data_IF_623013014213
#
_entry.id   IF_623013014213
#
_cell.length_a   1.000
_cell.length_b   1.000
_cell.length_c   1.000
_cell.angle_alpha   90.00
_cell.angle_beta   90.00
_cell.angle_gamma   90.00
#
_symmetry.space_group_name_H-M   'P 1'
#
loop_
_entity.id
_entity.type
_entity.pdbx_description
1 polymer ?
#
# COMPACT_ATOMS: atom_id res chain seq x y z
N UNK A 1 -14.54 5.00 -3.91
CA UNK A 1 -13.92 3.98 -4.00
C UNK A 1 -13.08 3.64 -5.52
N UNK A 2 -12.08 3.65 -5.25
CA UNK A 2 -11.20 3.72 -6.48
C UNK A 2 -10.68 1.47 -6.62
N UNK A 3 -11.42 1.20 -7.58
CA UNK A 3 -11.04 0.30 -7.64
C UNK A 3 -9.34 0.10 -8.46
N UNK A 4 -8.81 -0.64 -7.82
CA UNK A 4 -7.26 -0.46 -8.58
C UNK A 4 -6.86 -2.02 -8.82
N UNK A 5 -7.96 -2.78 -9.32
CA UNK A 5 -7.92 -3.55 -10.30
C UNK A 5 -6.69 -4.08 -10.80
N UNK A 6 -5.47 -4.19 -9.84
CA UNK A 6 -4.13 -4.74 -10.08
C UNK A 6 -4.41 -6.36 -10.80
N UNK A 7 -4.17 -6.69 -12.01
CA UNK A 7 -3.69 -8.28 -12.38
C UNK A 7 -2.85 -8.62 -11.34
N UNK A 8 -3.08 -9.77 -10.39
CA UNK A 8 -2.16 -10.32 -9.64
C UNK A 8 -2.02 -11.74 -10.34
N UNK A 9 -1.22 -11.90 -10.69
CA UNK A 9 -0.69 -13.17 -10.81
C UNK A 9 0.07 -14.61 -10.45
N UNK A 10 -0.84 -15.25 -9.32
CA UNK A 10 -0.23 -15.95 -8.71
C UNK A 10 0.32 -17.20 -9.17
N UNK A 11 1.44 -17.42 -8.93
CA UNK A 11 2.81 -18.80 -9.18
C UNK A 11 3.47 -19.40 -8.42
N UNK A 12 3.80 -20.81 -9.00
CA UNK A 12 4.87 -20.97 -7.69
C UNK A 12 6.59 -21.57 -8.40
N UNK A 13 7.50 -21.50 -7.59
CA UNK A 13 8.52 -21.03 -8.03
C UNK A 13 9.33 -22.27 -8.20
N UNK A 14 10.37 -22.72 -9.10
CA UNK A 14 10.48 -24.12 -9.30
C UNK A 14 11.43 -24.61 -8.02
N UNK A 15 11.27 -24.08 -6.16
CA UNK A 15 11.65 -24.65 -4.90
C UNK A 15 10.44 -24.76 -4.53
N UNK A 16 9.21 -24.70 -5.41
CA UNK A 16 7.58 -24.89 -5.06
C UNK A 16 6.88 -23.67 -4.11
N UNK A 17 7.80 -23.00 -3.64
CA UNK A 17 7.39 -21.47 -3.24
C UNK A 17 5.87 -21.13 -4.12
N UNK A 18 5.06 -20.52 -3.11
CA UNK A 18 3.64 -19.62 -3.43
C UNK A 18 4.49 -18.24 -3.90
N UNK A 19 4.04 -17.51 -4.82
CA UNK A 19 4.09 -15.83 -5.06
C UNK A 19 3.01 -15.29 -6.25
N UNK A 20 2.71 -14.40 -5.62
CA UNK A 20 2.12 -13.54 -6.16
C UNK A 20 2.82 -12.00 -6.91
N UNK A 21 2.41 -12.09 -8.31
CA UNK A 21 3.07 -10.65 -9.06
C UNK A 21 1.87 -10.12 -8.95
N UNK A 22 2.21 -8.76 -8.57
CA UNK A 22 0.77 -7.59 -9.27
C UNK A 22 1.76 -6.98 -10.11
N UNK A 23 0.71 -6.47 -11.01
CA UNK A 23 1.57 -5.83 -11.99
C UNK A 23 1.70 -4.64 -11.41
N UNK A 24 2.48 -3.76 -12.44
CA UNK A 24 2.93 -2.61 -12.27
C UNK A 24 1.96 -1.35 -12.03
N UNK A 25 1.41 -0.84 -11.30
CA UNK A 25 0.72 0.50 -10.33
C UNK A 25 1.58 1.16 -10.04
N UNK A 26 0.59 2.55 -9.77
CA UNK A 26 0.85 3.49 -9.53
C UNK A 26 1.58 3.08 -7.56
N UNK A 27 2.43 3.17 -6.83
CA UNK A 27 3.36 2.83 -5.91
C UNK A 27 2.53 4.16 -4.92
N UNK A 28 2.04 5.18 -4.93
CA UNK A 28 2.09 6.21 -4.66
C UNK A 28 0.80 6.95 -4.67
N UNK A 29 -0.08 7.12 -3.93
CA UNK A 29 -1.35 8.13 -3.18
C UNK A 29 -1.16 8.91 -2.25
N UNK A 30 -1.43 9.90 -2.93
CA UNK A 30 -1.25 11.32 -1.25
C UNK A 30 -3.08 11.35 -1.05
N UNK A 31 -2.62 11.32 0.06
CA UNK A 31 -4.26 10.69 0.51
C UNK A 31 -4.09 12.00 1.59
N UNK A 32 -3.23 12.80 2.37
CA UNK A 32 -3.31 13.99 2.96
C UNK A 32 -2.12 15.35 2.40
N UNK A 33 -3.04 16.01 2.41
CA UNK A 33 -2.04 17.79 1.65
C UNK A 33 -0.85 18.26 2.67
N UNK A 34 -0.98 17.50 3.58
CA UNK A 34 0.49 18.34 4.86
C UNK A 34 1.12 16.87 4.97
N UNK A 35 2.31 17.16 5.62
CA UNK A 35 2.60 16.05 6.47
C UNK A 35 1.94 15.88 7.57
N UNK A 36 2.22 14.43 7.87
CA UNK A 36 1.44 14.00 9.23
C UNK A 36 2.50 13.47 10.16
N UNK A 37 2.69 14.10 11.34
CA UNK A 37 3.56 13.54 12.36
C UNK A 37 3.09 12.04 12.67
N UNK A 38 4.25 11.00 13.25
CA UNK A 38 4.02 9.81 13.51
C UNK A 38 3.01 9.64 14.75
N UNK A 39 2.44 10.47 15.47
CA UNK A 39 1.63 10.55 16.53
C UNK A 39 0.23 10.79 15.70
N UNK A 40 0.01 11.64 14.42
CA UNK A 40 -1.35 11.32 13.94
C UNK A 40 -1.63 10.06 12.91
N UNK A 41 -0.17 9.28 12.52
CA UNK A 41 -0.30 8.27 12.01
C UNK A 41 -1.01 7.19 12.87
N UNK A 42 -0.65 7.48 14.35
CA UNK A 42 -0.90 6.18 15.16
C UNK A 42 -2.02 6.08 15.50
N UNK A 43 -2.45 7.75 15.76
CA UNK A 43 -4.16 7.91 16.09
C UNK A 43 -4.54 7.40 15.31
N UNK A 44 -4.62 7.53 13.90
CA UNK A 44 -5.64 6.92 12.78
C UNK A 44 -5.40 5.80 12.46
N UNK A 45 -4.66 5.17 12.80
CA UNK A 45 -3.79 3.43 13.11
C UNK A 45 -5.28 2.95 13.85
N UNK A 46 -4.96 2.96 15.26
CA UNK A 46 -5.74 3.21 16.53
C UNK A 46 -7.47 3.40 16.70
N UNK A 47 -7.91 4.77 15.99
CA UNK A 47 -9.25 5.02 15.77
C UNK A 47 -9.82 4.26 14.54
N UNK A 48 -9.51 4.32 13.64
CA UNK A 48 -9.47 3.11 12.59
C UNK A 48 -10.35 1.36 12.66
N UNK A 49 -9.46 0.86 13.61
CA UNK A 49 -9.46 -0.50 14.09
C UNK A 49 -11.06 0.05 15.62
N UNK A 50 -10.60 0.73 16.17
CA UNK A 50 -11.99 1.39 17.39
C UNK A 50 -12.99 1.39 17.08
N UNK A 51 -13.05 2.02 15.69
CA UNK A 51 -14.55 2.39 15.08
C UNK A 51 -15.01 1.56 14.73
N UNK A 52 -13.89 0.46 13.95
CA UNK A 52 -14.31 -0.66 13.68
C UNK A 52 -15.46 -1.78 14.66
N UNK A 53 -14.66 -2.04 15.67
CA UNK A 53 -14.44 -2.94 16.59
C UNK A 53 -15.88 -2.33 17.20
N UNK A 54 -16.37 -1.27 17.79
CA UNK A 54 -17.37 -0.30 18.80
C UNK A 54 -18.76 -0.67 17.52
N UNK A 55 -18.78 -0.38 16.55
CA UNK A 55 -19.65 -0.25 15.27
C UNK A 55 -20.32 -2.14 15.59
N UNK A 56 -19.33 -3.09 16.00
CA UNK A 56 -19.50 -4.43 15.71
C UNK A 56 -19.47 -4.87 16.82
N UNK A 57 -19.88 -3.96 17.74
CA UNK A 57 -19.96 -4.38 19.21
C UNK A 57 -19.08 -5.31 20.16
N UNK A 58 -17.75 -5.87 19.56
CA UNK A 58 -16.55 -6.15 19.92
C UNK A 58 -15.95 -5.76 21.17
N UNK A 59 -15.97 -4.48 21.46
CA UNK A 59 -15.47 -3.90 22.18
C UNK A 59 -16.44 -2.61 23.15
N UNK A 60 -16.54 -3.17 24.44
CA UNK A 60 -17.55 -1.72 24.83
C UNK A 60 -16.51 -0.25 24.77
N UNK A 61 -17.48 0.61 25.63
CA UNK A 61 -17.08 2.24 25.22
C UNK A 61 -16.04 2.04 25.26
N UNK A 62 -15.26 2.87 24.82
CA UNK A 62 -13.93 3.57 24.97
C UNK A 62 -13.95 4.94 25.81
N UNK A 63 -13.78 5.07 26.96
CA UNK A 63 -13.85 5.99 27.76
C UNK A 63 -12.67 7.01 27.60
N UNK A 64 -11.37 6.36 27.59
CA UNK A 64 -10.37 7.26 27.16
C UNK A 64 -9.14 6.53 26.26
N UNK A 65 -8.22 7.19 25.82
CA UNK A 65 -7.28 6.34 25.43
C UNK A 65 -5.95 7.63 25.80
N UNK A 66 -4.70 7.17 25.93
CA UNK A 66 -3.69 8.20 25.80
C UNK A 66 -1.92 7.70 25.52
N UNK A 67 -1.19 8.17 24.77
CA UNK A 67 -0.25 7.92 24.08
C UNK A 67 0.49 7.56 26.16
N UNK A 68 1.75 6.47 25.71
CA UNK A 68 2.44 6.33 26.79
C UNK A 68 3.74 7.06 27.19
N UNK A 69 3.87 7.43 28.04
CA UNK A 69 5.69 7.54 28.44
C UNK A 69 6.37 6.95 28.27
N UNK A 70 5.65 5.78 28.07
CA UNK A 70 6.93 4.50 28.05
C UNK A 70 6.93 3.72 26.54
N UNK A 71 8.04 3.45 25.90
CA UNK A 71 8.08 2.65 24.95
C UNK A 71 8.60 1.17 25.08
N UNK A 72 7.99 -0.09 25.64
CA UNK A 72 6.36 -0.08 25.34
C UNK A 72 5.58 -0.08 26.40
N UNK A 73 4.08 0.52 26.18
CA UNK A 73 3.57 -0.02 24.95
C UNK A 73 3.50 1.58 24.23
N UNK A 74 2.48 1.44 23.17
CA UNK A 74 2.49 2.91 22.05
C UNK A 74 1.40 3.62 22.81
N UNK A 75 0.22 3.09 23.20
CA UNK A 75 -1.08 3.51 23.92
C UNK A 75 -1.47 2.79 25.14
N UNK A 76 -1.91 3.84 26.46
CA UNK A 76 -2.59 3.04 26.82
C UNK A 76 -4.21 3.22 26.94
N UNK A 77 -4.94 2.52 27.27
CA UNK A 77 -6.53 2.31 26.55
C UNK A 77 -7.33 1.95 27.86
N UNK A 78 -8.55 2.73 28.23
CA UNK A 78 -9.53 2.46 29.00
C UNK A 78 -10.85 1.96 28.43
N UNK A 79 -11.50 0.82 28.87
CA UNK A 79 -12.41 -0.06 28.05
C UNK A 79 -13.50 -0.07 29.21
N UNK A 80 -14.76 -0.06 29.28
CA UNK A 80 -15.23 -0.62 30.20
C UNK A 80 -14.77 -0.55 32.17
N UNK A 81 -13.76 0.25 32.23
CA UNK A 81 -13.32 0.19 33.42
C UNK A 81 -12.24 -0.62 33.58
N UNK A 82 -11.79 -1.37 32.27
CA UNK A 82 -10.30 -1.76 32.45
C UNK A 82 -9.45 -1.43 31.45
N UNK A 83 -8.32 -1.23 31.82
CA UNK A 83 -6.64 -0.95 31.31
C UNK A 83 -5.71 -1.86 30.34
N UNK A 84 -5.84 -0.90 29.01
CA UNK A 84 -4.81 -2.53 28.26
C UNK A 84 -3.73 -1.30 27.85
N UNK A 85 -2.72 -2.26 27.13
CA UNK A 85 -1.64 -1.29 26.81
C UNK A 85 -1.55 -1.93 25.61
N UNK A 86 -1.56 -1.07 24.52
CA UNK A 86 -1.72 -1.19 23.04
C UNK A 86 -0.22 -1.27 22.52
N UNK A 87 -0.28 -1.62 21.57
CA UNK A 87 1.01 -1.82 20.61
C UNK A 87 0.94 -1.79 19.75
N UNK A 88 1.41 -1.05 19.03
CA UNK A 88 0.94 -0.64 17.30
C UNK A 88 2.19 -1.11 16.14
N UNK A 89 1.85 -1.57 15.26
CA UNK A 89 3.06 -2.07 13.83
C UNK A 89 2.06 -1.94 12.53
N UNK A 90 3.15 -2.10 11.48
CA UNK A 90 2.50 -1.98 10.14
C UNK A 90 3.13 -2.84 9.58
N UNK A 91 2.90 -3.58 8.45
CA UNK A 91 3.57 -4.19 7.08
C UNK A 91 2.75 -3.62 6.05
N UNK A 92 4.17 -3.61 5.39
CA UNK A 92 4.15 -2.47 3.87
C UNK A 92 4.32 -3.35 2.58
N UNK A 93 4.31 -2.86 1.99
CA UNK A 93 5.02 -3.57 0.93
C UNK A 93 6.70 -3.45 0.50
N UNK A 94 6.82 -2.57 1.07
CA UNK A 94 8.74 -1.86 1.10
C UNK A 94 8.93 -3.29 1.74
N UNK A 95 8.34 -3.98 3.02
CA UNK A 95 9.45 -4.24 3.97
C UNK A 95 9.01 -6.06 3.26
N UNK A 96 8.10 -6.41 2.62
CA UNK A 96 7.85 -7.67 2.10
C UNK A 96 8.38 -8.01 0.70
N UNK A 97 8.19 -7.27 -0.03
CA UNK A 97 8.88 -6.53 -1.41
C UNK A 97 10.29 -6.26 -1.46
N UNK A 98 11.34 -6.92 -2.25
CA UNK A 98 12.56 -6.54 -2.51
C UNK A 98 13.35 -5.55 -3.06
N UNK A 99 13.62 -4.26 -2.34
CA UNK A 99 13.98 -3.34 -2.21
C UNK A 99 13.59 -2.27 -3.57
N UNK A 100 12.95 -2.72 -4.16
CA UNK A 100 12.61 -1.48 -5.99
C UNK A 100 11.69 -0.50 -5.35
N UNK A 101 10.93 -1.00 -4.44
CA UNK A 101 10.07 0.48 -4.19
C UNK A 101 10.51 1.33 -3.79
N UNK A 102 11.67 1.42 -2.95
CA UNK A 102 11.83 2.92 -2.17
C UNK A 102 12.61 3.18 -2.90
N UNK A 103 12.99 3.09 -4.06
CA UNK A 103 13.92 3.67 -5.34
C UNK A 103 12.69 4.39 -6.13
N UNK A 104 12.31 3.61 -6.80
CA UNK A 104 11.11 3.82 -7.77
C UNK A 104 10.11 5.27 -7.05
N UNK A 105 9.85 4.66 -5.96
CA UNK A 105 8.63 5.97 -5.05
C UNK A 105 9.62 6.99 -4.61
N UNK A 106 10.91 6.92 -4.48
CA UNK A 106 11.74 8.30 -4.23
C UNK A 106 11.73 9.25 -5.48
N UNK A 107 12.00 8.42 -6.73
CA UNK A 107 12.25 9.05 -8.06
C UNK A 107 10.79 10.12 -8.22
N UNK A 108 9.57 8.74 -7.95
CA UNK A 108 8.47 9.51 -8.17
C UNK A 108 8.11 10.42 -7.68
N UNK A 109 8.60 10.67 -6.28
CA UNK A 109 7.97 11.91 -5.30
C UNK A 109 9.13 13.22 -5.51
N UNK A 110 10.22 12.78 -5.84
CA UNK A 110 10.96 14.26 -6.46
C UNK A 110 11.25 14.59 -7.42
N UNK A 111 10.60 13.81 -8.69
CA UNK A 111 9.86 14.40 -10.17
C UNK A 111 8.20 15.12 -9.99
N UNK A 112 7.61 14.39 -8.63
CA UNK A 112 6.22 15.35 -8.42
C UNK A 112 6.43 16.77 -7.85
N UNK A 113 7.66 16.46 -6.99
CA UNK A 113 8.09 17.78 -6.65
C UNK A 113 8.18 19.04 -7.46
N UNK A 114 8.79 18.65 -8.18
CA UNK A 114 9.68 18.94 -9.57
C UNK A 114 9.06 19.53 -10.50
N UNK A 115 7.54 18.80 -10.44
CA UNK A 115 6.36 19.47 -11.48
C UNK A 115 5.24 20.47 -10.97
N UNK A 116 5.31 20.02 -9.22
CA UNK A 116 4.64 20.96 -8.66
C UNK A 116 5.21 22.28 -8.82
N UNK A 117 6.78 22.21 -8.44
CA UNK A 117 7.41 23.77 -8.62
C UNK A 117 7.18 24.65 -9.37
N UNK A 118 7.08 24.08 -10.87
CA UNK A 118 6.89 24.52 -11.97
C UNK A 118 5.93 24.03 -13.11
N UNK A 119 4.79 24.02 -12.72
CA UNK A 119 3.78 23.64 -13.60
C UNK A 119 3.68 24.21 -15.29
N UNK A 120 3.81 25.82 -15.15
CA UNK A 120 3.75 26.19 -16.52
C UNK A 120 4.79 26.11 -17.21
N UNK A 121 5.75 25.15 -16.74
CA UNK A 121 6.72 24.24 -17.90
C UNK A 121 6.33 23.15 -18.16
N UNK A 122 4.96 22.83 -17.95
CA UNK A 122 4.63 20.87 -18.72
C UNK A 122 3.38 21.64 -18.77
N UNK A 123 2.74 22.60 -19.76
CA UNK A 123 1.10 22.86 -19.99
C UNK A 123 0.34 21.09 -20.26
N UNK A 124 1.23 20.65 -21.49
CA UNK A 124 0.35 19.41 -21.95
C UNK A 124 0.74 17.91 -20.96
N UNK A 125 1.25 18.41 -19.56
CA UNK A 125 0.75 17.42 -18.95
C UNK A 125 -0.31 17.56 -17.63
N UNK A 126 -0.97 19.08 -17.56
CA UNK A 126 -2.37 19.48 -17.19
C UNK A 126 -3.51 17.93 -17.61
N UNK A 127 -4.54 17.29 -16.28
CA UNK A 127 -4.76 16.21 -16.55
C UNK A 127 -4.29 14.94 -16.50
N UNK A 128 -2.88 14.79 -17.15
CA UNK A 128 -2.46 13.53 -16.91
C UNK A 128 -1.45 12.85 -15.84
N UNK A 129 -0.54 12.36 -15.52
CA UNK A 129 -0.46 11.69 -14.89
C UNK A 129 1.02 10.91 -15.51
N UNK A 130 2.29 11.37 -14.71
CA UNK A 130 3.65 10.00 -15.52
C UNK A 130 3.78 9.36 -14.17
N UNK A 131 3.82 8.55 -15.08
CA UNK A 131 4.03 6.77 -14.40
C UNK A 131 5.85 6.68 -14.57
N UNK A 132 6.87 6.60 -13.05
CA UNK A 132 7.89 6.41 -13.67
C UNK A 132 8.44 4.96 -13.15
N UNK A 133 9.02 3.74 -14.32
CA UNK A 133 9.12 3.09 -14.00
C UNK A 133 10.54 2.05 -13.80
N UNK A 134 10.80 0.95 -12.96
CA UNK A 134 12.50 0.74 -13.54
C UNK A 134 12.20 -0.55 -13.97
N UNK A 135 11.72 -1.40 -15.09
CA UNK A 135 11.66 -2.29 -15.91
C UNK A 135 12.51 -3.36 -15.86
N UNK A 136 13.62 -3.29 -15.38
CA UNK A 136 14.57 -3.85 -15.11
C UNK A 136 14.29 -5.39 -14.05
N UNK A 137 14.76 -6.58 -14.53
CA UNK A 137 14.08 -7.45 -13.53
C UNK A 137 15.51 -7.65 -12.12
N UNK A 138 14.73 -8.16 -11.32
CA UNK A 138 15.75 -8.83 -10.32
C UNK A 138 17.11 -8.78 -10.46
N UNK A 139 17.24 -9.77 -11.30
CA UNK A 139 18.58 -9.59 -11.64
C UNK A 139 18.96 -8.39 -12.39
N UNK A 140 19.03 -7.32 -12.85
CA UNK A 140 19.32 -6.51 -13.70
C UNK A 140 19.24 -4.92 -12.80
N UNK A 141 18.78 -4.97 -11.49
CA UNK A 141 18.22 -4.02 -11.15
C UNK A 141 19.06 -2.37 -11.51
N UNK A 142 18.49 -1.16 -11.58
CA UNK A 142 19.50 -0.25 -11.71
C UNK A 142 20.06 0.23 -10.11
N UNK A 143 21.03 0.75 -10.34
CA UNK A 143 21.84 0.82 -9.27
C UNK A 143 21.07 1.99 -8.26
N UNK A 144 21.30 1.69 -7.05
CA UNK A 144 20.67 3.08 -6.46
C UNK A 144 21.01 3.80 -6.68
N UNK A 145 21.06 5.63 -6.78
CA UNK A 145 21.36 7.10 -7.14
C UNK A 145 21.19 7.43 -5.55
N UNK A 146 22.03 8.25 -5.50
CA UNK A 146 22.44 9.10 -4.30
C UNK A 146 23.03 10.32 -4.40
N UNK A 147 22.63 11.41 -3.51
CA UNK A 147 23.02 12.75 -3.56
C UNK A 147 23.12 13.40 -5.05
N UNK A 148 24.34 13.86 -6.15
CA UNK A 148 23.74 14.49 -7.03
C UNK A 148 23.86 13.87 -8.48
N UNK A 149 23.78 12.28 -8.20
CA UNK A 149 23.58 11.67 -9.23
C UNK A 149 22.04 11.06 -9.13
N UNK A 150 20.83 11.05 -7.83
CA UNK A 150 19.93 11.37 -7.81
C UNK A 150 19.11 12.82 -8.68
N UNK A 151 19.86 13.99 -8.10
CA UNK A 151 19.77 15.32 -8.15
C UNK A 151 19.54 15.38 -10.09
N UNK A 152 20.83 14.36 -10.58
CA UNK A 152 20.97 14.69 -11.90
C UNK A 152 19.67 13.90 -12.50
N UNK A 153 19.46 12.58 -12.60
CA UNK A 153 18.04 11.62 -12.61
C UNK A 153 17.03 12.69 -12.77
N UNK A 154 16.90 13.12 -11.67
CA UNK A 154 15.47 14.18 -11.85
C UNK A 154 15.01 15.22 -12.90
N UNK A 155 16.61 15.98 -13.13
CA UNK A 155 16.73 16.73 -13.64
C UNK A 155 16.57 16.01 -15.36
N UNK A 156 17.48 15.55 -15.26
CA UNK A 156 17.26 14.51 -16.95
C UNK A 156 15.95 14.53 -17.46
N UNK A 157 15.13 13.70 -16.16
CA UNK A 157 13.83 13.06 -16.80
C UNK A 157 12.68 14.35 -16.55
N UNK A 158 12.97 15.19 -15.94
CA UNK A 158 12.49 16.49 -15.83
C UNK A 158 12.50 17.43 -17.33
N UNK A 159 13.57 17.20 -17.69
CA UNK A 159 13.90 18.18 -18.89
C UNK A 159 13.65 16.92 -20.49
N UNK A 160 13.37 16.05 -20.04
CA UNK A 160 12.86 14.80 -21.29
C UNK A 160 11.08 15.16 -21.08
N UNK A 161 10.50 15.24 -20.30
CA UNK A 161 8.94 15.73 -19.85
C UNK A 161 8.96 17.48 -20.50
N UNK A 162 9.59 18.11 -20.47
CA UNK A 162 9.60 19.31 -21.28
C UNK A 162 8.83 19.14 -22.76
N UNK A 163 9.14 18.13 -23.29
CA UNK A 163 8.97 17.33 -24.84
C UNK A 163 7.27 16.68 -25.12
N UNK A 164 6.54 17.32 -25.40
CA UNK A 164 5.19 16.48 -25.35
C UNK A 164 5.52 15.85 -26.56
N UNK A 165 5.48 13.99 -25.86
CA UNK A 165 5.57 13.00 -26.44
C UNK A 165 4.41 12.00 -26.90
N UNK A 166 2.92 12.60 -26.71
CA UNK A 166 1.91 12.53 -26.34
C UNK A 166 1.54 11.14 -24.69
N UNK A 167 0.43 10.68 -24.85
CA UNK A 167 -0.20 10.12 -23.70
C UNK A 167 -0.34 8.78 -24.52
N UNK A 168 0.05 7.51 -23.32
CA UNK A 168 -0.63 6.27 -23.52
C UNK A 168 -2.28 5.76 -23.59
N UNK A 169 -2.48 5.64 -25.07
CA UNK A 169 -3.80 5.60 -25.25
C UNK A 169 -3.55 3.80 -25.34
N UNK A 170 -5.17 2.91 -24.79
CA UNK A 170 -5.25 2.04 -25.12
C UNK A 170 -5.17 1.67 -26.79
N UNK A 171 -5.04 0.45 -27.14
CA UNK A 171 -4.81 -0.28 -28.72
C UNK A 171 -6.52 -0.53 -29.17
N UNK A 172 -7.16 0.79 -29.81
CA UNK A 172 -8.68 0.44 -30.09
C UNK A 172 -8.50 -0.89 -30.59
N UNK A 173 -9.89 -1.66 -30.26
CA UNK A 173 -10.01 -2.86 -31.14
C UNK A 173 -10.33 -2.59 -32.63
N UNK A 174 -10.00 -3.82 -33.86
CA UNK A 174 -10.42 -3.31 -34.83
C UNK A 174 -11.81 -2.90 -35.46
N UNK A 175 -12.04 -2.72 -36.36
CA UNK A 175 -13.83 -2.46 -36.15
C UNK A 175 -14.95 -3.35 -36.45
N UNK A 176 -14.32 -5.02 -36.69
CA UNK A 176 -15.31 -5.75 -36.21
C UNK A 176 -15.15 -6.27 -34.23
N UNK A 177 -14.72 -5.36 -33.54
CA UNK A 177 -14.30 -5.51 -32.50
C UNK A 177 -12.94 -6.47 -31.90
N UNK A 178 -12.69 -6.87 -33.21
CA UNK A 178 -11.48 -7.66 -32.87
C UNK A 178 -10.43 -7.45 -32.46
N UNK A 179 -9.26 -7.84 -31.40
CA UNK A 179 -7.87 -7.37 -30.77
C UNK A 179 -7.09 -7.42 -32.43
N UNK A 180 -6.32 -5.82 -32.74
CA UNK A 180 -5.73 -5.79 -33.76
C UNK A 180 -4.61 -6.71 -33.55
N UNK A 181 -4.21 -7.07 -35.02
CA UNK A 181 -3.11 -8.19 -35.43
C UNK A 181 -2.25 -7.58 -35.24
N UNK A 182 -1.88 -5.84 -35.50
CA UNK A 182 -0.92 -5.73 -35.35
C UNK A 182 -0.56 -4.57 -35.41
N UNK A 183 0.16 -3.77 -34.14
CA UNK A 183 0.04 -2.29 -33.09
C UNK A 183 1.56 -1.89 -33.96
N UNK A 184 1.05 -0.70 -34.73
CA UNK A 184 2.31 0.03 -35.42
C UNK A 184 3.32 0.51 -33.95
N UNK A 185 4.59 0.44 -34.69
CA UNK A 185 5.58 0.82 -33.06
C UNK A 185 5.91 2.12 -32.61
N UNK A 186 5.26 3.07 -33.89
CA UNK A 186 4.46 4.73 -33.30
C UNK A 186 3.75 4.93 -32.34
N UNK A 187 2.49 3.49 -32.78
CA UNK A 187 1.34 3.47 -31.66
C UNK A 187 2.38 3.06 -30.08
N UNK A 188 2.61 2.36 -29.93
CA UNK A 188 3.65 1.45 -28.87
C UNK A 188 4.40 2.41 -28.39
N UNK A 189 4.70 2.98 -28.72
CA UNK A 189 6.30 4.35 -28.52
C UNK A 189 5.16 5.98 -28.07
N UNK A 190 4.23 5.85 -28.28
CA UNK A 190 3.23 7.19 -27.79
C UNK A 190 2.94 7.15 -26.55
N UNK A 191 3.83 8.40 -26.02
CA UNK A 191 3.42 8.42 -24.45
C UNK A 191 4.16 7.44 -23.70
N UNK A 192 5.53 7.31 -24.29
CA UNK A 192 6.37 6.46 -23.54
C UNK A 192 7.84 6.67 -23.99
N UNK A 193 8.66 7.19 -22.85
CA UNK A 193 10.16 7.24 -23.01
C UNK A 193 10.84 6.67 -22.14
N UNK A 194 12.63 6.30 -22.30
CA UNK A 194 13.69 5.79 -21.59
C UNK A 194 14.02 7.04 -21.11
N UNK A 195 14.43 7.06 -19.93
CA UNK A 195 15.34 8.01 -19.44
C UNK A 195 16.38 7.52 -18.42
N UNK A 196 17.66 7.49 -18.87
CA UNK A 196 18.32 6.63 -17.69
C UNK A 196 18.45 5.20 -16.82
N UNK A 197 17.42 4.56 -17.92
CA UNK A 197 16.91 3.44 -17.85
C UNK A 197 16.01 3.04 -17.14
N UNK A 198 15.46 4.34 -16.92
CA UNK A 198 13.91 4.25 -16.04
C UNK A 198 13.21 4.63 -17.37
N UNK A 199 12.06 3.91 -17.81
CA UNK A 199 10.64 4.04 -18.42
C UNK A 199 9.81 5.04 -17.31
N UNK A 200 9.33 6.05 -18.89
CA UNK A 200 8.34 6.65 -18.32
C UNK A 200 6.93 6.85 -19.22
N UNK A 201 5.76 6.33 -18.44
CA UNK A 201 4.51 6.18 -19.39
C UNK A 201 3.70 7.80 -18.66
N UNK A 202 3.22 8.35 -19.99
CA UNK A 202 2.30 9.44 -19.69
C UNK A 202 0.79 8.83 -19.76
N UNK A 203 0.07 8.76 -18.49
CA UNK A 203 -1.49 7.95 -18.59
C UNK A 203 -2.30 9.70 -18.22
N UNK A 204 -3.59 9.40 -18.66
CA UNK A 204 -4.93 10.56 -18.24
C UNK A 204 -4.83 10.11 -17.30
N UNK A 205 -5.01 11.41 -16.37
CA UNK A 205 -6.14 11.37 -14.79
C UNK A 205 -7.54 11.29 -15.29
N UNK A 206 -8.08 10.18 -15.32
CA UNK A 206 -10.02 10.08 -15.75
C UNK A 206 -10.08 10.77 -14.21
N UNK A 207 -9.98 10.62 -13.17
CA UNK A 207 -10.74 11.22 -11.86
C UNK A 207 -10.28 12.49 -11.92
N UNK A 208 -9.26 13.37 -12.70
CA UNK A 208 -9.26 14.76 -12.23
C UNK A 208 -8.37 15.45 -13.62
N UNK A 209 -9.20 15.81 -14.72
CA UNK A 209 -8.52 16.28 -16.34
C UNK A 209 -7.89 17.70 -16.10
N UNK A 210 -8.44 18.55 -14.96
CA UNK A 210 -7.26 19.46 -15.21
C UNK A 210 -6.39 19.47 -13.76
N UNK A 211 -6.32 18.30 -13.56
CA UNK A 211 -5.16 18.10 -11.92
C UNK A 211 -3.94 18.78 -12.30
N UNK A 212 -2.99 19.33 -12.00
CA UNK A 212 -1.51 20.02 -12.20
C UNK A 212 -1.18 18.64 -12.29
N UNK A 213 0.45 19.04 -13.18
CA UNK A 213 0.95 17.99 -13.53
C UNK A 213 1.46 17.41 -12.31
N UNK A 214 1.29 16.12 -12.30
CA UNK A 214 2.04 14.73 -10.98
C UNK A 214 2.71 13.75 -11.96
N UNK A 215 3.91 13.42 -10.74
CA UNK A 215 4.33 12.00 -11.30
C UNK A 215 4.39 11.21 -10.10
N UNK A 216 4.02 10.13 -10.27
CA UNK A 216 4.07 8.66 -8.96
C UNK A 216 5.27 7.86 -10.04
N UNK A 217 5.77 7.15 -8.63
CA UNK A 217 6.56 5.46 -8.90
C UNK A 217 6.02 4.71 -9.10
N UNK A 218 5.99 3.84 -10.27
CA UNK A 218 5.50 2.40 -10.37
C UNK A 218 6.27 1.53 -10.60
N UNK A 219 5.48 0.32 -9.86
CA UNK A 219 6.72 -1.03 -9.87
C UNK A 219 5.83 -2.11 -9.81
N UNK A 220 6.09 -3.14 -10.70
CA UNK A 220 5.87 -4.78 -10.63
C UNK A 220 6.06 -4.69 -9.48
N UNK A 221 5.48 -5.52 -8.01
CA UNK A 221 5.52 -5.77 -6.71
C UNK A 221 4.93 -7.50 -6.89
N UNK A 222 6.33 -8.72 -7.09
CA UNK A 222 6.23 -9.82 -6.32
C UNK A 222 6.46 -9.47 -4.55
N UNK A 223 5.68 -10.54 -4.08
CA UNK A 223 5.33 -11.03 -2.58
C UNK A 223 5.33 -12.49 -2.42
N UNK A 224 6.23 -13.01 -2.12
CA UNK A 224 6.80 -13.88 -1.51
C UNK A 224 5.93 -14.30 -0.13
N UNK A 225 4.88 -15.38 -0.56
CA UNK A 225 3.87 -15.86 0.28
C UNK A 225 4.81 -15.99 1.77
N UNK A 226 5.38 -16.78 2.00
CA UNK A 226 6.47 -16.98 3.07
C UNK A 226 7.02 -15.87 3.35
N UNK A 227 7.56 -14.84 2.55
CA UNK A 227 8.29 -13.44 3.22
C UNK A 227 6.72 -13.07 4.11
N UNK A 228 6.22 -12.58 3.58
CA UNK A 228 4.71 -12.22 3.81
C UNK A 228 4.79 -12.70 5.42
N UNK A 229 4.51 -14.27 5.46
CA UNK A 229 3.83 -14.59 6.27
C UNK A 229 4.88 -14.51 8.18
N UNK A 230 6.55 -14.91 7.15
CA UNK A 230 7.36 -14.38 8.12
C UNK A 230 7.45 -13.03 8.78
N UNK A 231 7.26 -12.10 7.77
CA UNK A 231 7.05 -10.73 8.42
C UNK A 231 6.19 -10.62 9.90
N UNK A 232 4.75 -10.88 9.46
CA UNK A 232 3.81 -11.42 10.07
C UNK A 232 4.03 -11.75 11.51
N UNK A 233 4.52 -13.11 11.52
CA UNK A 233 5.46 -13.84 12.52
C UNK A 233 6.19 -13.38 12.93
N UNK A 234 6.97 -12.31 12.87
CA UNK A 234 8.27 -11.68 13.05
C UNK A 234 7.62 -10.17 14.20
N UNK A 235 6.91 -9.75 13.50
CA UNK A 235 6.20 -8.80 14.16
C UNK A 235 5.61 -8.72 15.42
N UNK A 236 4.83 -10.02 15.53
CA UNK A 236 4.32 -10.77 16.71
C UNK A 236 5.02 -11.09 17.39
N UNK A 237 6.12 -11.79 17.14
CA UNK A 237 7.07 -12.29 18.08
C UNK A 237 7.98 -10.81 18.86
N UNK A 238 8.28 -9.94 17.61
CA UNK A 238 9.43 -9.32 18.56
C UNK A 238 8.19 -7.82 19.44
N UNK A 239 7.09 -8.24 19.30
CA UNK A 239 5.92 -7.31 19.66
C UNK A 239 5.40 -7.62 20.85
N UNK A 240 5.38 -8.78 21.37
CA UNK A 240 5.50 -9.70 22.29
C UNK A 240 6.30 -9.66 23.65
N UNK A 241 6.10 -8.47 24.73
CA UNK A 241 6.90 -7.94 25.21
C UNK A 241 5.99 -7.46 26.57
N UNK A 242 6.24 -7.28 27.51
CA UNK A 242 5.81 -6.60 28.91
C UNK A 242 6.01 -5.18 28.26
N UNK A 243 5.44 -4.04 28.87
CA UNK A 243 3.93 -4.43 29.29
C UNK A 243 2.42 -4.56 28.22
N UNK A 244 3.72 -5.12 26.87
CA UNK A 244 2.14 -4.96 25.60
C UNK A 244 1.00 -6.35 26.45
N UNK A 245 -0.24 -6.04 25.86
CA UNK A 245 -1.07 -7.23 25.81
C UNK A 245 -2.09 -7.18 24.68
N UNK A 246 -2.30 -6.23 23.81
CA UNK A 246 -2.74 -6.30 22.37
C UNK A 246 -2.00 -5.43 21.36
N UNK A 247 -1.94 -6.36 20.74
CA UNK A 247 -1.01 -5.73 19.49
C UNK A 247 -1.86 -5.40 18.19
N UNK A 248 -2.22 -4.26 17.55
CA UNK A 248 -2.49 -3.98 16.54
C UNK A 248 -1.79 -3.82 15.19
N UNK A 249 -1.93 -4.80 14.31
CA UNK A 249 -0.55 -4.98 13.01
C UNK A 249 -1.92 -4.40 11.85
N UNK A 250 -1.46 -3.31 11.23
CA UNK A 250 -2.12 -2.48 10.36
C UNK A 250 -0.97 -2.39 8.82
N UNK A 251 -1.94 -2.44 8.05
CA UNK A 251 -1.50 -2.29 6.16
C UNK A 251 -1.84 -1.29 5.80
N UNK A 252 -1.17 -0.52 4.77
CA UNK A 252 -1.85 0.60 4.07
C UNK A 252 -1.79 2.00 4.60
N UNK A 253 -0.80 2.08 5.55
CA UNK A 253 -0.78 3.59 7.17
C UNK A 253 -0.14 4.87 5.52
N UNK A 254 -0.66 5.91 5.87
CA UNK A 254 -0.07 7.18 5.26
C UNK A 254 1.24 6.62 5.99
N UNK A 255 2.44 7.45 5.09
CA UNK A 255 3.45 8.00 5.32
C UNK A 255 3.46 8.99 6.47
N UNK A 256 4.69 9.75 6.79
CA UNK A 256 4.74 10.86 7.49
C UNK A 256 4.90 11.93 6.40
N UNK A 257 4.72 11.95 5.25
CA UNK A 257 4.85 12.63 3.88
C UNK A 257 3.22 12.26 3.40
N UNK A 258 2.83 11.74 3.87
CA UNK A 258 0.86 11.69 3.69
C UNK A 258 0.68 10.48 2.44
N UNK A 259 1.39 9.96 2.22
CA UNK A 259 1.41 8.96 1.21
C UNK A 259 0.96 7.70 1.54
N UNK A 260 0.06 7.14 1.00
CA UNK A 260 -0.46 5.49 1.37
C UNK A 260 0.43 4.53 -0.12
N UNK A 261 0.23 3.11 0.15
CA UNK A 261 0.88 2.66 -1.36
C UNK A 261 -0.42 1.28 -1.16
N UNK A 262 -0.63 1.67 -2.69
CA UNK A 262 -2.19 1.21 -2.96
C UNK A 262 -1.68 -0.61 -3.07
N UNK A 263 -0.73 -1.00 -3.11
CA UNK A 263 -0.47 -2.51 -3.07
C UNK A 263 -0.32 -2.98 -1.59
N UNK A 264 -0.43 -2.10 -0.46
CA UNK A 264 -0.41 -2.84 0.89
C UNK A 264 -1.82 -3.03 1.03
N UNK A 265 -2.98 -3.10 0.19
CA UNK A 265 -4.40 -3.84 0.07
C UNK A 265 -4.11 -5.33 -0.31
N UNK A 266 -3.40 -5.49 -0.96
CA UNK A 266 -2.88 -7.00 -1.36
C UNK A 266 -2.33 -7.51 -0.49
N UNK A 267 -1.17 -7.12 0.15
CA UNK A 267 -0.59 -7.38 1.54
C UNK A 267 -1.78 -8.42 2.24
N UNK A 268 -2.83 -7.28 3.10
CA UNK A 268 -3.94 -7.46 3.46
C UNK A 268 -4.92 -8.51 3.36
N UNK A 269 -5.17 -8.45 1.84
CA UNK A 269 -6.31 -9.52 1.06
C UNK A 269 -5.59 -10.70 1.46
N UNK A 270 -4.03 -10.87 0.92
CA UNK A 270 -3.58 -11.96 1.54
C UNK A 270 -3.14 -12.58 2.52
N UNK A 271 -2.92 -12.34 3.24
CA UNK A 271 -2.56 -12.51 4.55
C UNK A 271 -3.82 -12.68 5.59
N UNK A 272 -4.87 -11.65 5.66
CA UNK A 272 -6.21 -12.21 5.73
C UNK A 272 -6.89 -13.49 5.45
N UNK A 273 -6.70 -13.82 4.17
CA UNK A 273 -7.11 -14.65 4.03
C UNK A 273 -6.62 -16.30 4.15
N UNK A 274 -5.12 -16.26 4.36
CA UNK A 274 -4.16 -17.56 5.12
C UNK A 274 -4.56 -17.34 6.35
N UNK A 275 -4.55 -16.46 7.31
CA UNK A 275 -5.39 -16.57 8.73
C UNK A 275 -6.69 -17.18 8.52
N UNK A 276 -7.95 -16.67 7.63
CA UNK A 276 -9.25 -17.34 7.53
C UNK A 276 -8.89 -18.91 7.16
N UNK A 277 -8.23 -19.07 6.46
CA UNK A 277 -8.57 -20.82 6.18
C UNK A 277 -7.53 -21.75 7.04
N UNK A 278 -6.81 -20.58 8.34
CA UNK A 278 -5.68 -21.41 8.93
C UNK A 278 -4.46 -22.26 8.35
N UNK A 279 -4.27 -21.55 7.36
CA UNK A 279 -2.49 -21.39 6.94
C UNK A 279 -1.89 -20.39 7.28
N UNK A 280 -1.98 -19.54 7.93
CA UNK A 280 -1.21 -18.92 8.71
C UNK A 280 -1.65 -18.86 10.21
N UNK A 281 -0.85 -18.93 11.25
CA UNK A 281 -1.03 -19.15 12.48
C UNK A 281 -0.89 -18.41 13.39
N UNK A 282 -0.71 -17.22 13.98
CA UNK A 282 -0.10 -16.53 15.43
C UNK A 282 0.20 -17.53 16.21
N UNK A 283 1.52 -17.48 16.55
CA UNK A 283 2.46 -18.16 17.43
C UNK A 283 1.96 -18.14 18.74
N UNK A 284 2.48 -18.94 19.42
CA UNK A 284 2.00 -18.65 21.16
C UNK A 284 2.79 -17.73 21.37
N UNK A 285 1.99 -16.81 22.09
CA UNK A 285 2.73 -15.64 23.18
C UNK A 285 2.66 -15.72 24.58
N UNK A 286 3.79 -14.68 25.02
CA UNK A 286 3.68 -14.83 26.76
C UNK A 286 3.00 -13.76 27.35
N UNK A 287 3.12 -12.56 26.18
CA UNK A 287 2.43 -11.56 27.09
C UNK A 287 1.51 -10.92 26.47
N UNK A 288 1.10 -10.57 25.00
CA UNK A 288 0.18 -10.65 23.99
C UNK A 288 -0.62 -11.64 24.74
N UNK A 289 -2.68 -10.63 24.51
CA UNK A 289 -3.70 -11.75 24.74
C UNK A 289 -4.00 -12.01 23.49
N UNK A 290 -4.09 -10.83 22.60
CA UNK A 290 -4.75 -10.74 21.51
C UNK A 290 -4.02 -10.04 20.16
N UNK A 291 -4.21 -10.23 19.14
CA UNK A 291 -3.34 -9.27 17.34
C UNK A 291 -4.47 -9.11 17.05
N UNK A 292 -4.71 -8.05 16.30
CA UNK A 292 -5.75 -7.40 15.95
C UNK A 292 -5.07 -6.82 14.44
N UNK A 293 -5.11 -7.60 13.16
CA UNK A 293 -4.91 -7.28 11.79
C UNK A 293 -6.13 -6.71 11.02
N UNK A 294 -5.71 -5.86 10.44
CA UNK A 294 -6.46 -4.69 9.84
C UNK A 294 -5.68 -3.96 8.26
N UNK A 295 -6.37 -3.33 7.67
CA UNK A 295 -6.16 -2.24 6.69
C UNK A 295 -6.31 -0.72 7.05
N UNK A 296 -5.64 -0.16 6.87
CA UNK A 296 -6.16 1.49 7.39
C UNK A 296 -7.09 1.75 5.74
N UNK A 297 -8.47 2.52 6.46
CA UNK A 297 -9.82 3.14 5.19
C UNK A 297 -10.47 1.85 5.29
N UNK A 298 -10.36 0.54 5.57
CA UNK A 298 -11.11 -0.52 5.69
C UNK A 298 -12.00 -0.57 7.12
N UNK A 299 -13.10 -0.64 7.08
CA UNK A 299 -14.20 -0.89 8.18
C UNK A 299 -14.18 -2.24 8.07
N UNK A 300 -14.33 -3.03 7.17
CA UNK A 300 -15.64 -4.06 6.65
C UNK A 300 -14.57 -5.58 7.12
N UNK A 301 -13.27 -5.65 7.53
CA UNK A 301 -12.41 -6.38 7.87
C UNK A 301 -11.68 -6.54 8.82
N UNK A 302 -11.72 -6.20 10.01
CA UNK A 302 -11.13 -6.77 11.49
C UNK A 302 -11.15 -8.00 11.77
N UNK A 303 -9.67 -8.24 11.49
CA UNK A 303 -9.57 -9.58 12.35
C UNK A 303 -8.13 -10.04 13.53
N UNK A 304 -9.66 -10.37 14.26
CA UNK A 304 -9.26 -10.73 15.76
C UNK A 304 -8.69 -12.10 15.75
N UNK A 305 -7.60 -12.11 16.51
CA UNK A 305 -6.34 -13.30 16.76
C UNK A 305 -6.02 -13.37 18.02
N UNK A 306 -7.35 -14.08 19.28
CA UNK A 306 -7.06 -14.08 20.12
C UNK A 306 -6.03 -15.27 20.26
N UNK A 307 -4.48 -15.23 20.92
CA UNK A 307 -3.60 -16.47 21.09
C UNK A 307 -3.89 -17.04 22.31
N UNK A 308 -4.96 -17.50 23.07
CA UNK A 308 -5.32 -18.43 23.80
C UNK A 308 -6.70 -18.81 23.45
N UNK A 309 -7.10 -18.73 22.38
CA UNK A 309 -8.54 -19.36 21.74
C UNK A 309 -8.08 -20.23 20.04
N UNK A 310 -7.90 -21.32 19.59
CA UNK A 310 -7.89 -21.45 18.67
C UNK A 310 -8.45 -20.79 17.26
N UNK A 311 -8.05 -20.62 15.99
CA UNK A 311 -8.20 -19.89 15.22
C UNK A 311 -8.44 -18.49 15.11
N UNK A 312 -8.91 -17.57 13.81
CA UNK A 312 -9.22 -16.22 14.07
C UNK A 312 -10.67 -16.13 14.22
N UNK A 313 -10.90 -15.38 14.67
CA UNK A 313 -12.36 -14.63 14.73
C UNK A 313 -12.35 -13.39 13.71
N UNK A 314 -13.09 -13.50 12.48
CA UNK A 314 -13.66 -12.68 11.68
C UNK A 314 -14.54 -11.56 12.40
N UNK A 315 -14.24 -10.81 12.76
CA UNK A 315 -15.59 -9.25 12.86
C UNK A 315 -15.94 -8.93 11.75
N UNK A 316 -17.49 -8.98 11.67
CA UNK A 316 -17.88 -8.41 10.11
C UNK A 316 -19.02 -7.44 10.81
N UNK A 317 -19.42 -6.86 10.23
CA UNK A 317 -20.95 -6.18 10.05
C UNK A 317 -21.83 -7.12 10.31
N UNK A 318 -22.45 -6.42 11.16
CA UNK A 318 -23.87 -7.71 11.27
C UNK A 318 -24.73 -7.99 9.69
N UNK A 319 -24.87 -8.42 8.90
CA UNK A 319 -25.16 -8.54 8.07
C UNK A 319 -26.78 -7.96 8.10
N UNK A 320 -27.10 -6.87 8.04
CA UNK A 320 -28.53 -6.31 7.57
C UNK A 320 -29.45 -7.86 7.14
N UNK A 321 -29.68 -8.97 7.96
CA UNK A 321 -30.83 -10.04 7.30
C UNK A 321 -31.90 -8.71 6.20
N UNK A 322 -31.94 -8.73 4.77
CA UNK A 322 -32.41 -8.58 4.17
C UNK A 322 -33.69 -9.32 4.52
N UNK A 323 -34.91 -8.84 5.51
CA UNK A 323 -35.81 -9.01 6.21
C UNK A 323 -36.36 -9.20 4.92
N UNK A 324 -37.23 -10.43 4.08
CA UNK A 324 -37.61 -10.75 3.36
C UNK A 324 -39.11 -10.55 4.06
N UNK A 325 -39.99 -9.35 3.90
CA UNK A 325 -41.07 -9.20 4.08
C UNK A 325 -41.40 -10.36 3.55
N UNK A 326 -42.89 -10.54 4.02
CA UNK A 326 -43.83 -12.36 3.88
C UNK A 326 -44.59 -11.28 3.01
#
# INVERSE_FOLDING_TARGET
MVFIGGLAIGGTDESGNEFNTIAALPLDHRVSAKSLSQRAIEDQQFWHVLLGAELYGCVDEVTSYSHSDTDPPDLVVQVGGDTFNVELTSITAQQVSRQRLAEVRSVGRALDERLKAAPDQYPHLTGNQVWVFDRSGDVSRLPKRMGTKFTKLIDDIATELETDFGVVTGIPPNADGSPPQTVPGSVMRQGRREVNGYDLEIHPDIANPEAPPMATGSAQIEVETKVLEQEFVGRVATKDREPNEILIVTTGLPDTSGYVCPADHFIYYTLSQRLREGLLRVPATNHLRQVIFNHHGSLEDVLLLDTNVPGPRLVRPLAIEETSGP
#
